data_IF_248778631819
#
_entry.id   IF_248778631819
#
_cell.length_a   1.000
_cell.length_b   1.000
_cell.length_c   1.000
_cell.angle_alpha   90.00
_cell.angle_beta   90.00
_cell.angle_gamma   90.00
#
_symmetry.space_group_name_H-M   'P 1'
#
loop_
_entity.id
_entity.type
_entity.pdbx_description
1 polymer ?
#
# COMPACT_ATOMS: atom_id res chain seq x y z
N UNK A 1 -8.14 24.79 15.07
CA UNK A 1 -7.36 24.53 16.23
C UNK A 1 -6.63 23.25 16.34
N UNK A 2 -5.27 23.73 16.26
CA UNK A 2 -3.76 22.02 16.13
C UNK A 2 -4.46 21.96 17.57
N UNK A 3 -4.21 20.30 17.61
CA UNK A 3 -4.10 19.86 18.62
C UNK A 3 -3.04 19.81 19.68
N UNK A 4 -3.11 19.36 21.14
CA UNK A 4 -1.74 19.90 22.07
C UNK A 4 -0.90 18.77 21.47
N UNK A 5 0.68 19.57 21.87
CA UNK A 5 1.98 18.86 20.99
C UNK A 5 2.04 17.19 21.28
N UNK A 6 1.54 16.84 22.40
CA UNK A 6 1.58 15.16 22.43
C UNK A 6 0.88 14.48 22.35
N UNK A 7 -0.29 15.12 21.59
CA UNK A 7 -1.32 14.68 20.75
C UNK A 7 -1.33 15.02 19.21
N UNK A 8 -0.72 15.23 19.02
CA UNK A 8 0.00 15.62 17.72
C UNK A 8 0.41 14.19 16.83
N UNK A 9 -0.22 14.52 15.41
CA UNK A 9 0.19 12.82 15.24
C UNK A 9 1.89 12.87 15.16
N UNK A 10 2.29 11.84 15.45
CA UNK A 10 3.61 11.05 15.44
C UNK A 10 3.69 10.40 14.21
N UNK A 11 4.33 11.10 13.43
CA UNK A 11 4.57 10.33 12.02
C UNK A 11 5.51 9.04 11.96
N UNK A 12 5.04 8.08 11.62
CA UNK A 12 5.74 6.77 11.66
C UNK A 12 6.75 6.50 10.66
N UNK A 13 6.81 7.54 9.70
CA UNK A 13 7.51 7.99 8.75
C UNK A 13 8.36 9.09 8.45
N UNK A 14 9.36 9.18 8.09
CA UNK A 14 10.34 10.44 7.94
C UNK A 14 9.20 11.40 7.09
N UNK A 15 8.39 12.76 7.69
CA UNK A 15 7.88 13.80 7.04
C UNK A 15 8.52 14.33 5.74
N UNK A 16 10.50 14.34 5.27
CA UNK A 16 10.30 14.92 4.46
C UNK A 16 10.50 13.57 3.42
N UNK A 17 10.35 12.46 3.79
CA UNK A 17 10.42 11.20 2.73
C UNK A 17 8.60 10.86 2.76
N UNK A 18 7.81 11.85 2.90
CA UNK A 18 6.65 11.62 2.62
C UNK A 18 6.45 13.08 1.49
N UNK A 19 7.18 13.91 2.10
CA UNK A 19 6.97 15.18 0.98
C UNK A 19 7.60 15.19 -0.27
N UNK A 20 8.67 14.28 -0.42
CA UNK A 20 9.30 13.99 -1.53
C UNK A 20 8.34 13.37 -2.36
N UNK A 21 7.42 12.89 -2.03
CA UNK A 21 6.77 12.26 -2.91
C UNK A 21 5.10 12.64 -3.96
N UNK A 22 5.71 14.07 -3.21
CA UNK A 22 4.97 14.88 -3.46
C UNK A 22 5.13 15.47 -4.61
N UNK A 23 5.15 15.24 -5.37
CA UNK A 23 5.04 15.50 -7.27
C UNK A 23 4.90 17.15 -7.32
N UNK A 24 6.31 18.00 -7.27
CA UNK A 24 5.91 19.47 -7.58
C UNK A 24 5.07 20.13 -9.10
N UNK A 25 4.80 18.74 -9.74
CA UNK A 25 4.24 19.64 -11.01
C UNK A 25 2.75 18.83 -11.22
N UNK A 26 1.70 19.09 -11.91
CA UNK A 26 0.67 18.35 -12.14
C UNK A 26 1.06 17.07 -13.11
N UNK A 27 0.87 16.42 -12.32
CA UNK A 27 0.83 14.94 -13.28
C UNK A 27 0.35 15.01 -14.33
N UNK A 28 1.05 14.95 -15.55
CA UNK A 28 0.05 14.21 -16.59
C UNK A 28 -0.61 12.99 -16.38
N UNK A 29 -1.93 13.13 -16.78
CA UNK A 29 -2.84 11.88 -16.12
C UNK A 29 -1.79 10.70 -17.10
N UNK A 30 -1.69 9.48 -16.51
CA UNK A 30 -1.39 8.19 -16.81
C UNK A 30 -2.05 7.66 -17.77
N UNK A 31 -1.63 6.95 -18.92
CA UNK A 31 -2.03 6.50 -19.98
C UNK A 31 -3.36 4.71 -19.54
N UNK A 32 -2.99 4.69 -18.07
CA UNK A 32 -3.52 3.39 -17.60
C UNK A 32 -4.95 4.29 -16.96
N UNK A 33 -4.97 5.42 -16.93
CA UNK A 33 -6.67 6.26 -16.18
C UNK A 33 -7.23 6.67 -17.52
N UNK A 34 -8.50 6.19 -17.84
CA UNK A 34 -9.46 7.00 -18.37
C UNK A 34 -10.34 8.08 -17.48
N UNK A 35 -10.65 8.78 -18.44
CA UNK A 35 -11.78 10.09 -17.54
C UNK A 35 -12.90 9.81 -17.08
N UNK A 36 -13.39 8.36 -17.26
CA UNK A 36 -14.16 7.64 -16.35
C UNK A 36 -13.77 7.40 -15.18
N UNK A 37 -12.66 6.71 -15.38
CA UNK A 37 -12.30 6.40 -14.02
C UNK A 37 -12.10 7.30 -13.19
N UNK A 38 -11.53 8.27 -13.65
CA UNK A 38 -11.47 9.61 -12.57
C UNK A 38 -12.82 10.32 -12.51
N UNK A 39 -13.86 10.39 -12.67
CA UNK A 39 -14.84 10.65 -12.77
C UNK A 39 -15.92 9.70 -11.65
N UNK A 40 -15.55 8.58 -12.11
CA UNK A 40 -15.75 7.64 -10.87
C UNK A 40 -15.18 7.86 -9.66
N UNK A 41 -14.05 7.82 -9.35
CA UNK A 41 -13.42 8.24 -8.07
C UNK A 41 -13.79 9.63 -7.35
N UNK A 42 -13.59 10.78 -8.37
CA UNK A 42 -14.71 11.76 -7.76
C UNK A 42 -15.82 11.99 -7.38
N UNK A 43 -16.28 11.37 -8.10
CA UNK A 43 -18.31 11.06 -7.60
C UNK A 43 -18.17 9.94 -6.53
N UNK A 44 -17.48 9.56 -6.42
CA UNK A 44 -17.38 8.44 -4.46
C UNK A 44 -17.01 9.12 -3.82
N UNK A 45 -15.79 9.98 -3.83
CA UNK A 45 -15.06 10.85 -3.12
C UNK A 45 -15.93 11.99 -2.74
N UNK A 46 -16.47 12.53 -3.64
CA UNK A 46 -17.84 13.55 -3.23
C UNK A 46 -18.74 13.43 -2.43
N UNK A 47 -19.19 12.01 -2.66
CA UNK A 47 -20.25 11.51 -2.17
C UNK A 47 -19.81 11.11 -0.85
N UNK A 48 -18.75 10.63 -0.25
CA UNK A 48 -18.18 9.75 1.24
C UNK A 48 -17.66 10.91 1.79
N UNK A 49 -16.83 11.57 1.40
CA UNK A 49 -16.25 12.79 1.58
C UNK A 49 -14.77 11.93 1.84
N UNK A 50 -13.34 12.25 2.45
CA UNK A 50 -12.46 11.32 3.11
C UNK A 50 -12.39 10.88 4.15
N UNK A 51 -13.24 11.01 5.10
CA UNK A 51 -12.85 11.10 6.74
C UNK A 51 -12.66 9.49 6.63
N UNK A 52 -13.66 8.64 6.25
CA UNK A 52 -13.45 6.97 6.37
C UNK A 52 -12.01 6.53 6.11
N UNK A 53 -11.48 7.17 4.77
CA UNK A 53 -10.17 6.65 4.55
C UNK A 53 -9.12 7.08 5.42
N UNK A 54 -9.23 8.20 5.94
CA UNK A 54 -7.97 9.13 7.11
C UNK A 54 -8.08 8.52 8.29
N UNK A 55 -9.35 7.71 8.79
CA UNK A 55 -9.60 7.07 9.48
C UNK A 55 -8.87 6.28 10.22
N UNK A 56 -8.76 5.47 8.86
CA UNK A 56 -7.75 3.93 9.10
C UNK A 56 -6.18 4.34 9.46
N UNK A 57 -5.47 5.67 9.37
CA UNK A 57 -4.67 6.08 9.19
C UNK A 57 -4.39 6.55 10.73
N UNK A 58 -5.57 7.73 11.20
CA UNK A 58 -5.68 7.95 12.57
C UNK A 58 -5.68 6.76 13.42
N UNK A 59 -5.84 5.29 13.32
CA UNK A 59 -6.28 4.39 13.89
C UNK A 59 -4.71 3.28 14.25
N UNK A 60 -3.68 3.91 13.60
CA UNK A 60 -2.41 2.67 13.23
C UNK A 60 -1.64 2.63 14.85
N UNK A 61 -1.30 3.81 15.57
CA UNK A 61 -1.36 3.53 17.01
C UNK A 61 -1.78 2.77 17.54
N UNK A 62 -3.43 3.14 17.79
CA UNK A 62 -4.14 2.38 18.24
C UNK A 62 -4.32 0.49 17.89
N UNK A 63 -4.30 0.35 16.87
CA UNK A 63 -3.96 -1.07 16.48
C UNK A 63 -2.93 -1.25 16.79
N UNK A 64 -1.91 -1.07 16.67
CA UNK A 64 -0.53 -1.73 17.30
C UNK A 64 -0.58 -1.93 18.83
N UNK A 65 -1.27 -0.78 19.96
CA UNK A 65 -1.56 -1.16 20.88
C UNK A 65 -2.41 -2.27 21.37
N UNK A 66 -3.22 -2.15 20.22
CA UNK A 66 -4.41 -3.63 20.31
C UNK A 66 -3.81 -5.08 19.88
N UNK A 67 -3.05 -5.08 19.38
CA UNK A 67 -1.92 -6.10 18.79
C UNK A 67 -0.93 -6.81 19.47
N UNK A 68 -0.36 -6.35 21.13
CA UNK A 68 0.95 -7.05 21.58
C UNK A 68 0.84 -8.52 21.13
N UNK A 69 -0.89 -9.17 21.36
CA UNK A 69 -0.64 -10.54 20.70
C UNK A 69 -0.34 -11.91 20.04
N UNK A 70 0.17 -10.57 19.02
CA UNK A 70 0.65 -10.46 17.61
C UNK A 70 2.29 -10.54 17.57
N UNK A 71 2.99 -9.76 18.86
CA UNK A 71 3.80 -9.41 18.71
C UNK A 71 4.86 -11.34 18.35
N UNK A 72 5.84 -11.16 17.81
CA UNK A 72 6.61 -12.37 17.05
C UNK A 72 5.62 -13.36 16.34
N UNK A 73 4.80 -13.54 15.80
CA UNK A 73 3.69 -13.87 15.22
C UNK A 73 4.57 -13.92 13.63
N UNK A 74 4.46 -15.19 13.28
CA UNK A 74 4.38 -15.21 11.56
C UNK A 74 3.22 -15.62 10.74
N UNK A 75 2.99 -15.68 9.71
CA UNK A 75 2.09 -15.47 9.17
C UNK A 75 1.83 -17.25 8.42
N UNK A 76 1.67 -17.59 8.09
CA UNK A 76 1.58 -19.16 8.32
C UNK A 76 0.50 -19.27 6.82
N UNK A 77 -0.09 -18.80 6.40
CA UNK A 77 -1.05 -19.13 5.13
C UNK A 77 0.31 -18.62 4.26
N UNK A 78 -0.29 -19.55 2.76
CA UNK A 78 0.02 -19.08 1.42
C UNK A 78 0.21 -18.01 1.70
N UNK A 79 0.78 -17.38 1.01
CA UNK A 79 1.14 -16.11 0.40
C UNK A 79 2.11 -15.27 -0.92
N UNK A 80 1.27 -14.14 -1.26
CA UNK A 80 1.80 -13.88 -2.43
C UNK A 80 1.86 -12.34 -2.17
N UNK A 81 2.75 -11.68 -2.52
CA UNK A 81 3.22 -10.80 -2.76
C UNK A 81 3.47 -10.24 -4.16
N UNK A 82 2.56 -8.68 -4.33
CA UNK A 82 2.94 -7.93 -5.89
C UNK A 82 2.83 -6.54 -5.54
N UNK A 83 4.01 -5.97 -6.35
CA UNK A 83 4.20 -4.91 -5.90
C UNK A 83 5.38 -4.15 -7.26
N UNK A 84 4.67 -3.04 -7.58
CA UNK A 84 6.18 -2.35 -8.65
C UNK A 84 7.26 -1.75 -7.71
N UNK A 85 8.30 -1.78 -8.96
CA UNK A 85 9.40 -1.22 -8.57
C UNK A 85 9.60 0.67 -7.97
N UNK A 86 8.82 0.80 -9.15
CA UNK A 86 8.55 2.59 -8.91
C UNK A 86 7.33 2.96 -7.53
N UNK A 87 6.90 2.06 -6.85
CA UNK A 87 5.83 2.51 -5.52
C UNK A 87 6.62 2.51 -4.88
N UNK A 88 6.21 3.88 -4.32
CA UNK A 88 6.91 4.87 -2.75
C UNK A 88 6.97 4.19 -1.66
N UNK A 89 5.87 3.39 -1.31
CA UNK A 89 5.66 2.37 -0.21
C UNK A 89 7.18 1.57 0.00
N UNK A 90 7.49 1.19 -0.97
CA UNK A 90 9.07 0.29 -1.44
C UNK A 90 9.83 1.13 -0.78
N UNK A 91 10.23 2.72 -0.64
CA UNK A 91 11.33 3.71 -0.55
C UNK A 91 10.84 3.21 1.04
N UNK A 92 10.10 3.22 1.65
CA UNK A 92 10.16 3.51 3.62
C UNK A 92 10.26 1.34 3.88
N UNK A 93 9.60 0.79 2.90
CA UNK A 93 9.54 -0.82 3.95
C UNK A 93 10.54 -1.97 2.99
N UNK A 94 11.17 -1.17 2.07
CA UNK A 94 11.86 -2.12 1.22
C UNK A 94 12.70 -3.08 1.48
N UNK A 95 13.26 -2.87 3.20
CA UNK A 95 14.43 -3.72 3.86
C UNK A 95 13.29 -4.85 4.01
N UNK A 96 12.22 -4.27 4.63
CA UNK A 96 11.42 -5.35 5.52
C UNK A 96 10.61 -6.06 4.22
N UNK A 97 10.51 -5.64 3.21
CA UNK A 97 10.24 -6.45 1.91
C UNK A 97 11.23 -7.47 1.47
N UNK A 98 12.46 -6.97 1.25
CA UNK A 98 13.43 -7.82 0.98
C UNK A 98 13.54 -8.91 2.05
N UNK A 99 13.26 -9.09 3.54
CA UNK A 99 12.98 -9.75 4.35
C UNK A 99 12.47 -10.25 4.94
N UNK A 100 11.13 -10.20 3.63
CA UNK A 100 9.57 -10.65 4.13
C UNK A 100 9.40 -12.32 4.49
N UNK A 101 10.46 -12.87 4.38
CA UNK A 101 9.88 -14.41 4.71
C UNK A 101 10.83 -14.72 6.10
N UNK A 102 11.47 -13.87 6.86
CA UNK A 102 11.47 -14.08 8.46
C UNK A 102 9.99 -13.70 8.95
N UNK A 103 8.87 -13.47 8.26
CA UNK A 103 7.43 -13.17 9.30
C UNK A 103 6.78 -13.92 8.41
N UNK A 104 7.08 -13.98 7.00
CA UNK A 104 5.67 -15.04 6.21
C UNK A 104 6.17 -16.22 5.89
N UNK A 105 6.88 -17.26 6.54
CA UNK A 105 7.06 -18.55 6.38
C UNK A 105 7.05 -19.41 5.21
N UNK A 106 5.62 -19.28 4.61
CA UNK A 106 5.09 -19.65 3.83
C UNK A 106 4.85 -18.31 2.47
N UNK A 107 5.62 -17.87 2.22
CA UNK A 107 5.51 -17.00 0.88
C UNK A 107 6.14 -17.49 -0.60
N UNK A 108 4.68 -17.78 -1.02
CA UNK A 108 4.74 -18.17 -2.77
C UNK A 108 5.65 -17.83 -3.71
N UNK A 109 5.62 -16.18 -3.39
CA UNK A 109 6.22 -15.58 -4.29
C UNK A 109 6.21 -14.14 -4.16
N UNK A 110 7.40 -13.84 -4.26
CA UNK A 110 7.25 -12.08 -4.18
C UNK A 110 7.98 -11.64 -5.43
N UNK A 111 6.81 -10.47 -6.65
CA UNK A 111 6.71 -10.44 -7.44
C UNK A 111 6.93 -9.06 -7.78
N UNK A 112 8.12 -8.56 -8.00
CA UNK A 112 8.55 -6.73 -8.13
C UNK A 112 8.45 -6.51 -9.70
N UNK A 113 7.72 -5.79 -10.01
CA UNK A 113 6.63 -5.86 -11.53
C UNK A 113 8.18 -4.71 -11.76
N UNK A 114 8.46 -4.25 -12.73
CA UNK A 114 9.49 -3.42 -13.26
C UNK A 114 8.56 -2.15 -14.13
N UNK A 115 9.16 -1.05 -13.64
CA UNK A 115 8.49 0.21 -14.16
C UNK A 115 7.16 0.74 -14.45
N UNK A 116 6.84 -0.50 -12.57
CA UNK A 116 5.00 -0.11 -12.27
C UNK A 116 5.23 0.73 -11.12
N UNK A 117 3.86 1.82 -10.79
CA UNK A 117 4.10 2.48 -9.91
C UNK A 117 3.02 1.46 -8.48
N UNK A 118 2.58 2.64 -7.73
CA UNK A 118 1.95 2.31 -6.60
C UNK A 118 0.32 1.55 -7.11
N UNK A 119 -0.40 1.82 -8.34
CA UNK A 119 -1.55 1.28 -8.79
C UNK A 119 -1.23 0.03 -9.38
N UNK A 120 -0.57 -0.67 -8.77
CA UNK A 120 -0.08 -1.82 -9.84
C UNK A 120 -1.40 -2.74 -10.84
N UNK A 121 -2.20 -3.39 -10.30
CA UNK A 121 -3.07 -3.94 -10.73
C UNK A 121 -3.89 -2.79 -11.77
N UNK A 122 -3.65 -1.76 -11.82
CA UNK A 122 -4.28 -0.73 -12.49
C UNK A 122 -3.18 -0.65 -13.66
N UNK A 123 -1.86 -0.54 -13.00
CA UNK A 123 -1.01 -0.13 -14.20
C UNK A 123 -0.48 -1.44 -15.25
N UNK A 124 -0.70 -2.36 -14.89
CA UNK A 124 0.05 -3.89 -15.14
C UNK A 124 -1.74 -4.97 -14.85
N UNK A 125 -2.74 -4.79 -15.48
CA UNK A 125 -3.56 -5.94 -14.92
C UNK A 125 -3.73 -7.07 -15.70
N UNK A 126 -3.35 -7.52 -16.72
CA UNK A 126 -2.86 -8.54 -17.23
C UNK A 126 -2.35 -9.44 -16.10
N UNK A 127 -1.02 -8.98 -16.04
CA UNK A 127 0.12 -9.29 -15.42
C UNK A 127 -0.34 -10.11 -13.77
N UNK A 128 -0.65 -8.64 -13.46
CA UNK A 128 -1.01 -8.99 -12.01
C UNK A 128 -2.71 -10.33 -11.97
N UNK A 129 -3.37 -10.40 -12.86
CA UNK A 129 -4.52 -11.13 -12.74
C UNK A 129 -3.69 -12.62 -13.58
N UNK A 130 -2.96 -12.81 -14.28
CA UNK A 130 -1.87 -13.85 -14.31
C UNK A 130 -1.30 -14.18 -12.94
N UNK A 131 -0.53 -13.51 -12.12
CA UNK A 131 0.34 -13.90 -11.27
C UNK A 131 -0.76 -13.98 -9.94
N UNK A 132 -2.16 -13.75 -10.10
CA UNK A 132 -2.74 -14.20 -8.90
C UNK A 132 -3.84 -15.85 -9.28
N UNK A 133 -4.40 -15.74 -10.64
CA UNK A 133 -4.48 -17.06 -10.85
C UNK A 133 -3.55 -18.18 -10.93
N UNK A 134 -2.44 -17.94 -11.55
CA UNK A 134 -1.40 -18.49 -10.94
C UNK A 134 -1.61 -19.10 -9.82
N UNK A 135 -1.33 -18.36 -8.30
CA UNK A 135 -1.17 -18.40 -7.10
C UNK A 135 -2.13 -19.21 -6.85
N UNK A 136 -3.38 -18.94 -7.10
CA UNK A 136 -4.68 -19.88 -7.00
C UNK A 136 -4.68 -21.35 -7.23
N UNK A 137 -4.62 -21.11 -8.26
CA UNK A 137 -4.54 -22.77 -8.98
C UNK A 137 -3.25 -23.71 -8.43
N UNK A 138 -2.23 -22.78 -7.63
CA UNK A 138 -1.50 -23.68 -6.86
C UNK A 138 -1.83 -24.13 -5.68
N UNK A 139 -2.45 -23.22 -4.84
CA UNK A 139 -3.20 -23.56 -3.66
C UNK A 139 -3.62 -25.14 -3.21
N UNK A 140 -3.44 -26.11 -2.99
CA UNK A 140 -3.60 -27.00 -2.29
C UNK A 140 -4.95 -27.54 -1.27
#
# INVERSE_FOLDING_TARGET
GEPPADQRWKFAIDPEAVTSMASPAAPKKPGFVTDADIDFFVGEFTRTGFAGGLNYYRNVDRNWTLTPFLDGAKLRQPTLFIAGDRDGVLGFWGKQVEEMERNVPNLVRKAILPGVGHWTQQERPEEVNRLLLEFLRGLK
#
